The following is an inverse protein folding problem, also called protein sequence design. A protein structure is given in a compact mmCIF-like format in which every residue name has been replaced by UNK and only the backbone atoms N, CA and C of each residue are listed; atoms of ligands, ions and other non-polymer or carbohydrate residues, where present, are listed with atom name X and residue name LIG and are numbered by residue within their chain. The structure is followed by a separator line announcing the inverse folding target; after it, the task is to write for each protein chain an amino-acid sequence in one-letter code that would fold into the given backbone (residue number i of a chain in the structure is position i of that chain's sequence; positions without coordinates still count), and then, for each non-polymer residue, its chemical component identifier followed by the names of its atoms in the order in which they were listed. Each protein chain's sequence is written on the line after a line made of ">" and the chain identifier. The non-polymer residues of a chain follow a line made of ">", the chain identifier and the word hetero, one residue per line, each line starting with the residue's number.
data_IF_743695710236
#
_entry.id   IF_743695710236
#
_cell.length_a   1.000
_cell.length_b   1.000
_cell.length_c   1.000
_cell.angle_alpha   90.00
_cell.angle_beta   90.00
_cell.angle_gamma   90.00
#
_symmetry.space_group_name_H-M   'P 1'
#
loop_
_entity.id
_entity.type
_entity.pdbx_description
1 polymer ?
#
# COMPACT_ATOMS: atom_id res chain seq x y z
N UNK A 1 27.92 -21.26 14.24
CA UNK A 1 28.36 -20.10 12.97
C UNK A 1 26.49 -19.81 12.37
N UNK A 2 26.16 -18.19 13.08
CA UNK A 2 24.83 -18.01 12.87
C UNK A 2 25.20 -16.79 12.41
N UNK A 3 24.83 -16.30 10.72
CA UNK A 3 24.08 -15.52 10.44
C UNK A 3 23.17 -15.80 9.49
N UNK A 4 21.54 -16.20 9.72
CA UNK A 4 20.83 -16.22 9.19
C UNK A 4 20.59 -14.53 8.49
N UNK A 5 20.78 -14.35 7.73
CA UNK A 5 20.16 -13.25 6.94
C UNK A 5 18.71 -12.97 7.26
N UNK A 6 18.34 -12.46 7.77
CA UNK A 6 17.01 -12.37 7.85
C UNK A 6 16.40 -11.33 7.17
N UNK A 7 15.67 -11.63 5.75
CA UNK A 7 15.30 -10.70 4.63
C UNK A 7 14.29 -9.83 5.54
N UNK A 8 14.14 -8.46 5.86
CA UNK A 8 13.47 -7.69 6.47
C UNK A 8 12.85 -7.41 5.28
N UNK A 9 11.55 -7.92 5.47
CA UNK A 9 10.42 -7.44 4.66
C UNK A 9 9.78 -6.19 4.86
N UNK A 10 10.02 -5.79 3.32
CA UNK A 10 9.59 -4.24 3.41
C UNK A 10 8.31 -3.87 4.37
N UNK A 11 7.81 -3.10 5.28
CA UNK A 11 7.08 -2.66 5.45
C UNK A 11 6.00 -1.81 4.33
N UNK A 12 5.28 -2.63 4.59
CA UNK A 12 3.80 -2.31 3.55
C UNK A 12 2.83 -1.24 4.38
N UNK A 13 2.18 -0.39 3.72
CA UNK A 13 1.34 0.86 4.02
C UNK A 13 -0.33 0.43 2.75
N UNK A 14 -1.02 0.43 3.61
CA UNK A 14 -2.44 0.95 3.10
C UNK A 14 -2.57 2.70 2.28
N UNK A 15 -2.62 3.41 1.77
CA UNK A 15 -3.21 5.02 1.45
C UNK A 15 -4.39 5.02 1.86
N UNK A 16 -5.59 5.80 2.91
CA UNK A 16 -6.68 6.14 3.13
C UNK A 16 -6.72 7.11 2.86
N UNK A 17 -7.13 8.00 2.12
CA UNK A 17 -7.62 9.47 1.73
C UNK A 17 -9.43 9.65 2.79
N UNK A 18 -10.22 8.68 2.66
CA UNK A 18 -11.34 8.70 3.43
C UNK A 18 -11.55 7.88 4.30
N UNK A 19 -12.24 8.39 5.70
CA UNK A 19 -12.13 7.31 6.62
C UNK A 19 -13.98 6.99 6.35
N UNK A 20 -13.65 5.79 5.61
CA UNK A 20 -14.31 4.91 5.42
C UNK A 20 -14.30 3.62 4.48
N UNK A 21 -14.67 2.40 4.32
CA UNK A 21 -14.80 0.95 3.60
C UNK A 21 -13.94 1.22 2.60
N UNK A 22 -14.52 2.47 2.09
CA UNK A 22 -14.22 2.77 0.17
C UNK A 22 -12.97 3.62 -0.08
N UNK A 23 -12.37 4.05 1.10
CA UNK A 23 -11.42 5.36 1.61
C UNK A 23 -10.31 4.99 0.88
N UNK A 24 -9.62 3.91 0.31
CA UNK A 24 -8.33 3.67 -0.23
C UNK A 24 -7.48 3.45 -1.52
N UNK A 25 -6.86 4.00 -1.58
CA UNK A 25 -6.31 3.97 -3.14
C UNK A 25 -5.20 3.10 -3.25
N UNK A 26 -5.82 2.62 -4.65
CA UNK A 26 -5.53 1.13 -5.19
C UNK A 26 -4.93 1.41 -6.67
N UNK A 27 -4.67 0.41 -6.97
CA UNK A 27 -4.01 0.39 -8.78
C UNK A 27 -4.79 -0.75 -9.35
N UNK A 28 -5.54 -0.84 -10.20
CA UNK A 28 -6.04 -1.90 -11.28
C UNK A 28 -4.91 -2.63 -12.22
N UNK A 29 -4.76 -3.71 -12.17
CA UNK A 29 -4.37 -4.73 -13.09
C UNK A 29 -3.60 -3.39 -14.50
N UNK A 30 -4.13 -2.86 -14.55
CA UNK A 30 -4.42 -2.07 -16.29
C UNK A 30 -3.34 -0.71 -15.77
N UNK A 31 -2.93 -0.64 -14.83
CA UNK A 31 -2.47 0.83 -14.04
C UNK A 31 -3.03 1.95 -13.83
N UNK A 32 -4.56 1.69 -13.96
CA UNK A 32 -5.37 2.99 -13.57
C UNK A 32 -5.87 2.95 -11.77
N UNK A 33 -5.28 4.01 -11.43
CA UNK A 33 -5.22 4.41 -10.28
C UNK A 33 -6.87 4.46 -9.57
N UNK A 34 -7.69 3.73 -8.69
CA UNK A 34 -8.94 4.07 -7.89
C UNK A 34 -8.99 4.06 -6.61
N UNK A 35 -9.95 4.72 -6.18
CA UNK A 35 -10.28 4.55 -4.63
C UNK A 35 -11.49 3.64 -4.45
N UNK A 36 -11.14 2.64 -3.44
CA UNK A 36 -11.94 1.65 -3.33
C UNK A 36 -11.78 0.89 -1.90
N UNK A 37 -12.17 -0.08 -1.66
CA UNK A 37 -12.08 -1.28 -0.49
C UNK A 37 -10.54 -1.87 -0.30
N UNK A 38 -9.75 -1.76 0.66
CA UNK A 38 -8.68 -2.27 0.61
C UNK A 38 -8.53 -3.51 0.74
N UNK A 39 -9.48 -4.45 0.54
CA UNK A 39 -9.68 -5.98 0.11
C UNK A 39 -8.51 -6.14 -1.63
N UNK A 40 -7.85 -7.12 -1.51
CA UNK A 40 -7.59 -7.74 -2.75
C UNK A 40 -8.17 -8.51 -3.61
N UNK A 41 -9.34 -7.99 -3.95
CA UNK A 41 -10.20 -8.95 -5.10
C UNK A 41 -9.44 -8.36 -6.52
N UNK A 42 -9.76 -9.12 -7.44
CA UNK A 42 -9.52 -8.84 -8.47
C UNK A 42 -7.96 -8.33 -9.25
N UNK A 43 -7.36 -8.90 -8.13
CA UNK A 43 -5.98 -8.27 -8.50
C UNK A 43 -5.39 -6.82 -8.39
N UNK A 44 -5.98 -5.99 -7.67
CA UNK A 44 -5.65 -4.89 -6.99
C UNK A 44 -4.55 -5.14 -6.46
N UNK A 45 -3.57 -4.14 -6.68
CA UNK A 45 -2.83 -3.68 -6.02
C UNK A 45 -3.23 -2.50 -4.88
N UNK A 46 -3.23 -3.24 -3.65
CA UNK A 46 -3.45 -2.46 -2.36
C UNK A 46 -2.59 -1.73 -1.55
N UNK A 47 -1.78 -2.50 -1.52
CA UNK A 47 -0.64 -2.27 0.04
C UNK A 47 0.63 -1.53 -1.30
N UNK A 48 1.36 -0.78 -0.67
CA UNK A 48 2.56 -0.35 -1.32
C UNK A 48 3.78 0.27 -0.31
N UNK A 49 4.94 -0.06 -0.97
CA UNK A 49 6.37 0.42 0.17
C UNK A 49 6.40 2.37 0.59
N UNK A 50 7.04 2.69 0.83
CA UNK A 50 7.45 3.81 1.22
C UNK A 50 7.62 4.43 -0.32
N UNK A 51 8.35 3.81 -0.77
CA UNK A 51 9.39 4.34 -2.08
C UNK A 51 8.28 4.65 -3.06
N UNK A 52 7.52 3.32 -2.69
CA UNK A 52 6.32 3.35 -4.06
C UNK A 52 4.94 4.61 -3.70
N UNK A 53 4.96 4.78 -2.68
CA UNK A 53 3.79 5.94 -2.28
C UNK A 53 4.89 7.28 -2.66
N UNK A 54 6.38 7.17 -2.11
CA UNK A 54 6.61 8.76 -2.74
C UNK A 54 6.54 8.66 -4.50
N UNK A 55 6.70 7.62 -4.58
CA UNK A 55 7.00 8.33 -6.22
C UNK A 55 5.62 8.20 -6.62
N UNK A 56 4.44 7.81 -6.43
CA UNK A 56 3.42 7.88 -6.93
C UNK A 56 3.16 9.63 -6.65
N UNK A 57 3.01 9.71 -5.50
CA UNK A 57 2.81 11.45 -5.08
C UNK A 57 3.68 11.35 -3.39
N UNK A 58 4.43 12.31 -3.17
CA UNK A 58 4.61 12.19 -2.17
C UNK A 58 3.62 13.00 -1.11
N UNK A 59 2.51 13.78 -1.36
CA UNK A 59 1.91 14.36 -0.76
C UNK A 59 0.90 13.18 0.45
N UNK A 60 1.02 11.89 -0.54
CA UNK A 60 -0.26 10.49 -0.41
C UNK A 60 0.87 10.02 1.14
N UNK A 61 2.41 10.13 1.53
CA UNK A 61 2.53 9.84 2.77
C UNK A 61 2.19 9.98 3.80
N UNK A 62 1.19 11.43 4.09
CA UNK A 62 0.39 12.30 5.17
C UNK A 62 -0.99 11.02 5.43
N UNK A 63 -1.45 9.88 4.49
CA UNK A 63 -2.36 9.16 4.43
C UNK A 63 -2.20 7.14 4.69
N UNK A 64 -1.16 7.40 4.93
CA UNK A 64 -0.40 5.58 5.16
C UNK A 64 -0.67 5.80 6.75
N UNK A 65 -1.74 4.22 6.32
CA UNK A 65 -2.17 2.76 7.70
C UNK A 65 -1.06 1.91 7.27
N UNK A 66 -0.35 1.69 8.48
CA UNK A 66 0.38 0.29 8.23
C UNK A 66 -0.25 -1.13 8.33
N UNK A 67 0.07 -1.87 7.41
CA UNK A 67 -0.40 -3.19 7.56
C UNK A 67 -0.03 -3.97 8.27
N UNK A 68 -0.56 -4.21 9.43
CA UNK A 68 -0.86 -5.51 10.80
C UNK A 68 -0.48 -6.21 10.09
N UNK A 69 0.44 -7.40 10.26
CA UNK A 69 0.48 -8.96 9.83
C UNK A 69 -0.25 -10.02 10.66
#
# INVERSE_FOLDING_TARGET
>A
MIDGEWEVEDQLYYVKFVDSENGYFNIHPNGNPIVASNLEDFGYKTQFTLAEVEAIDPRYLDFLEEVEE
#
